data_IF_634222612783
#
_entry.id   IF_634222612783
#
_cell.length_a   1.000
_cell.length_b   1.000
_cell.length_c   1.000
_cell.angle_alpha   90.00
_cell.angle_beta   90.00
_cell.angle_gamma   90.00
#
_symmetry.space_group_name_H-M   'P 1'
#
loop_
_entity.id
_entity.type
_entity.pdbx_description
1 polymer ?
#
# COMPACT_ATOMS: atom_id res chain seq x y z
N UNK A 1 -5.27 -26.61 -11.67
CA UNK A 1 -4.93 -26.80 -10.01
C UNK A 1 -3.66 -27.27 -10.41
N UNK A 2 -2.58 -26.26 -10.52
CA UNK A 2 -1.34 -26.35 -10.55
C UNK A 2 -0.37 -26.67 -9.16
N UNK A 3 0.52 -27.42 -9.22
CA UNK A 3 0.80 -28.31 -8.60
C UNK A 3 2.48 -27.70 -8.29
N UNK A 4 2.49 -26.80 -7.54
CA UNK A 4 4.00 -26.34 -7.60
C UNK A 4 4.71 -26.95 -6.14
N UNK A 5 4.62 -28.17 -5.98
CA UNK A 5 5.42 -28.39 -4.71
C UNK A 5 7.07 -28.93 -5.04
N UNK A 6 7.84 -28.67 -6.40
CA UNK A 6 8.96 -29.05 -6.59
C UNK A 6 9.60 -27.75 -7.30
N UNK A 7 9.36 -26.75 -7.44
CA UNK A 7 10.08 -25.39 -7.54
C UNK A 7 9.91 -24.62 -6.48
N UNK A 8 12.04 -23.94 -6.24
CA UNK A 8 12.22 -23.42 -5.19
C UNK A 8 12.16 -21.55 -5.95
N UNK A 9 11.51 -20.87 -5.14
CA UNK A 9 10.77 -19.89 -5.50
C UNK A 9 11.98 -18.95 -4.43
N UNK A 10 12.90 -18.24 -4.88
CA UNK A 10 13.92 -17.44 -4.96
C UNK A 10 13.59 -15.85 -5.31
N UNK A 11 14.20 -14.94 -4.45
CA UNK A 11 13.95 -13.40 -4.83
C UNK A 11 14.85 -12.92 -4.35
N UNK A 12 15.41 -11.51 -5.13
CA UNK A 12 16.33 -10.80 -4.76
C UNK A 12 16.16 -9.22 -4.08
N UNK A 13 16.74 -8.97 -3.13
CA UNK A 13 16.72 -7.55 -2.07
C UNK A 13 17.77 -7.01 -1.96
N UNK A 14 18.48 -6.15 -2.58
CA UNK A 14 19.68 -5.24 -2.97
C UNK A 14 20.69 -6.30 -3.15
N UNK A 15 21.58 -6.86 -1.64
CA UNK A 15 22.58 -7.76 -2.73
C UNK A 15 22.21 -9.39 -2.46
N UNK A 16 21.22 -9.71 -1.29
CA UNK A 16 20.68 -10.85 -1.12
C UNK A 16 20.00 -11.67 -1.65
N UNK A 17 20.59 -13.23 -2.13
CA UNK A 17 18.90 -13.94 -3.06
C UNK A 17 18.58 -14.93 -1.25
N UNK A 18 17.16 -14.80 -1.22
CA UNK A 18 16.37 -15.13 -0.47
C UNK A 18 15.68 -16.33 -1.32
N UNK A 19 15.29 -17.32 -0.28
CA UNK A 19 14.76 -18.94 -0.54
C UNK A 19 13.59 -18.76 0.11
N UNK A 20 12.06 -17.83 -0.27
CA UNK A 20 10.96 -17.75 -0.05
C UNK A 20 10.08 -18.89 0.15
N UNK A 21 10.32 -20.33 -0.63
CA UNK A 21 9.73 -21.05 -0.83
C UNK A 21 8.52 -21.54 0.54
N UNK A 22 8.78 -21.68 1.50
CA UNK A 22 8.31 -21.93 2.48
C UNK A 22 8.06 -20.70 3.44
N UNK A 23 7.46 -19.24 2.58
CA UNK A 23 7.29 -18.54 3.41
C UNK A 23 6.17 -17.99 2.40
N UNK A 24 5.46 -18.73 1.02
CA UNK A 24 4.68 -17.86 0.30
C UNK A 24 3.07 -18.19 0.88
N UNK A 25 3.08 -19.20 1.60
CA UNK A 25 1.56 -19.59 1.64
C UNK A 25 1.26 -18.59 3.14
N UNK A 26 2.48 -17.89 3.87
CA UNK A 26 2.40 -17.02 5.07
C UNK A 26 2.64 -15.92 5.00
N UNK A 27 2.83 -15.43 3.32
CA UNK A 27 2.84 -14.14 3.59
C UNK A 27 1.32 -12.94 3.48
N UNK A 28 1.35 -11.91 4.30
CA UNK A 28 0.06 -11.46 4.91
C UNK A 28 -0.52 -10.30 3.56
N UNK A 29 0.32 -10.66 2.48
CA UNK A 29 -0.34 -9.84 1.60
C UNK A 29 -0.26 -11.47 0.13
N UNK A 30 -0.99 -12.49 0.41
CA UNK A 30 -1.42 -13.73 -0.22
C UNK A 30 -0.27 -13.78 -1.74
N UNK A 31 -1.30 -14.18 -2.23
CA UNK A 31 -0.16 -14.32 -3.90
C UNK A 31 0.65 -13.19 -4.82
N UNK A 32 0.27 -12.11 -4.37
CA UNK A 32 1.26 -10.82 -4.58
C UNK A 32 3.11 -11.10 -4.34
N UNK A 33 2.93 -12.17 -3.37
CA UNK A 33 4.37 -12.20 -3.21
C UNK A 33 5.36 -12.57 -4.41
N UNK A 34 4.27 -13.58 -5.16
CA UNK A 34 4.91 -14.43 -6.43
C UNK A 34 5.29 -13.50 -7.43
N UNK A 35 4.74 -12.08 -7.30
CA UNK A 35 5.49 -10.67 -8.26
C UNK A 35 6.82 -10.75 -8.57
N UNK A 36 7.49 -11.59 -7.19
CA UNK A 36 9.11 -10.85 -6.97
C UNK A 36 9.73 -12.36 -7.22
N UNK A 37 8.93 -13.71 -7.31
CA UNK A 37 9.57 -14.32 -8.01
C UNK A 37 10.85 -14.98 -8.97
N UNK A 38 12.08 -15.03 -8.71
CA UNK A 38 13.29 -14.86 -9.76
C UNK A 38 13.70 -13.64 -9.99
N UNK A 39 13.35 -12.80 -9.42
CA UNK A 39 13.60 -11.30 -9.35
C UNK A 39 13.88 -10.13 -8.33
N UNK A 40 13.94 -9.43 -9.06
CA UNK A 40 14.37 -8.15 -7.51
C UNK A 40 12.98 -7.39 -6.92
N UNK A 41 13.26 -7.67 -5.61
CA UNK A 41 11.65 -7.16 -4.94
C UNK A 41 11.79 -5.95 -4.25
N UNK A 42 12.72 -5.16 -4.40
CA UNK A 42 13.04 -3.50 -4.43
C UNK A 42 11.71 -2.64 -4.65
N UNK A 43 11.25 -2.98 -6.28
CA UNK A 43 9.99 -2.16 -6.47
C UNK A 43 8.84 -2.48 -5.76
N UNK A 44 8.62 -3.48 -5.06
CA UNK A 44 7.13 -3.84 -4.13
C UNK A 44 8.05 -3.36 -2.99
N UNK A 45 9.59 -3.36 -2.16
CA UNK A 45 9.37 -2.50 -1.52
C UNK A 45 9.26 -1.53 -1.08
N UNK A 46 9.50 -0.76 -2.30
CA UNK A 46 9.20 0.50 -2.52
C UNK A 46 8.21 1.03 -2.58
N UNK A 47 6.92 0.49 -2.95
CA UNK A 47 5.48 0.61 -3.60
C UNK A 47 4.79 0.23 -2.27
N UNK A 48 5.44 -1.23 -1.68
CA UNK A 48 4.39 -1.38 -0.48
C UNK A 48 5.67 -0.80 0.93
N UNK A 49 5.30 0.07 1.25
CA UNK A 49 6.34 0.58 2.48
C UNK A 49 5.88 0.38 4.30
N UNK A 50 5.17 -0.88 4.02
CA UNK A 50 4.69 -1.51 5.14
C UNK A 50 5.91 -2.51 5.45
N UNK A 51 6.74 -2.87 4.44
CA UNK A 51 8.19 -3.61 4.06
C UNK A 51 8.84 -3.26 4.97
N UNK A 52 9.17 -2.24 5.29
CA UNK A 52 10.34 -1.48 5.63
C UNK A 52 10.20 -1.01 7.49
N UNK A 53 9.86 -2.14 8.50
CA UNK A 53 10.53 -2.56 9.50
C UNK A 53 11.35 -3.48 9.76
N UNK A 54 11.90 -3.11 10.68
CA UNK A 54 13.01 -3.46 11.63
C UNK A 54 12.83 -5.31 11.19
N UNK A 55 11.43 -5.55 11.98
CA UNK A 55 11.43 -7.07 12.16
C UNK A 55 11.18 -8.04 10.54
N UNK A 56 10.58 -6.99 9.69
CA UNK A 56 10.60 -7.83 8.16
C UNK A 56 11.37 -7.80 7.70
N UNK A 57 13.13 -6.77 7.81
CA UNK A 57 14.45 -7.11 7.03
C UNK A 57 14.78 -8.54 8.31
N UNK A 58 14.61 -8.18 9.44
CA UNK A 58 15.30 -9.50 10.09
C UNK A 58 14.69 -11.03 9.42
N UNK A 59 13.24 -11.18 9.89
CA UNK A 59 12.67 -12.30 8.93
C UNK A 59 12.91 -12.30 7.42
N UNK A 60 13.50 -11.52 6.79
CA UNK A 60 13.59 -12.00 5.31
C UNK A 60 15.12 -12.37 5.68
N UNK A 61 16.33 -11.97 6.42
CA UNK A 61 17.55 -12.33 6.46
C UNK A 61 17.46 -13.51 6.97
N UNK A 62 16.49 -14.09 7.61
CA UNK A 62 16.92 -16.07 7.74
C UNK A 62 16.93 -16.55 6.65
N UNK A 63 16.10 -16.07 5.52
CA UNK A 63 15.67 -16.93 4.25
C UNK A 63 16.79 -16.61 3.57
N UNK A 64 18.55 -16.10 3.76
CA UNK A 64 19.00 -15.84 2.63
C UNK A 64 20.13 -17.21 2.80
N UNK A 65 19.95 -17.13 1.16
CA UNK A 65 20.59 -18.21 0.67
C UNK A 65 22.23 -18.07 0.15
N UNK A 66 22.31 -16.67 -0.44
CA UNK A 66 23.57 -16.34 -1.11
C UNK A 66 23.61 -14.71 -1.17
N UNK A 67 24.31 -14.26 -2.63
CA UNK A 67 24.46 -12.50 -2.87
C UNK A 67 24.57 -12.92 -4.15
N UNK A 68 23.72 -11.76 -4.65
CA UNK A 68 24.90 -11.25 -6.31
C UNK A 68 25.77 -10.66 -6.39
N UNK A 69 26.56 -9.88 -7.48
CA UNK A 69 27.65 -9.04 -7.73
C UNK A 69 26.95 -8.00 -7.28
N UNK A 70 28.01 -7.16 -7.05
CA UNK A 70 27.86 -5.33 -6.80
C UNK A 70 27.15 -4.43 -8.76
N UNK A 71 27.55 -5.14 -9.17
CA UNK A 71 26.80 -4.53 -10.91
C UNK A 71 25.76 -5.35 -10.59
N UNK A 72 25.36 -6.81 -10.28
CA UNK A 72 23.72 -6.70 -10.48
C UNK A 72 23.11 -5.91 -10.05
N UNK A 73 23.71 -6.21 -8.41
CA UNK A 73 22.70 -5.35 -7.64
C UNK A 73 22.41 -3.90 -7.85
N UNK A 74 23.55 -3.37 -8.83
CA UNK A 74 23.40 -1.87 -9.12
C UNK A 74 22.48 -1.49 -10.35
N UNK A 75 22.32 -2.77 -11.24
CA UNK A 75 21.54 -3.02 -12.08
C UNK A 75 20.01 -3.07 -11.89
N UNK A 76 19.66 -3.64 -10.75
CA UNK A 76 18.03 -4.24 -10.11
C UNK A 76 17.54 -2.79 -9.38
N UNK A 77 18.54 -1.66 -9.54
CA UNK A 77 17.77 -0.50 -8.75
C UNK A 77 18.04 0.91 -9.49
N UNK A 78 18.31 1.01 -11.18
CA UNK A 78 18.84 2.07 -11.96
C UNK A 78 17.91 3.01 -12.73
N UNK A 79 16.80 2.22 -12.55
CA UNK A 79 15.36 2.84 -13.10
C UNK A 79 14.46 2.85 -11.65
N UNK A 80 14.61 3.09 -10.94
CA UNK A 80 13.26 3.24 -9.48
C UNK A 80 13.37 4.37 -9.13
N UNK A 81 12.17 4.84 -9.86
CA UNK A 81 11.79 5.85 -8.71
C UNK A 81 10.60 6.14 -7.78
N UNK A 82 10.80 7.25 -6.75
CA UNK A 82 9.96 7.30 -5.91
C UNK A 82 8.35 7.18 -5.58
N UNK A 83 7.80 5.84 -5.63
CA UNK A 83 6.33 5.99 -6.14
C UNK A 83 5.17 7.09 -5.47
N UNK A 84 5.74 7.50 -4.66
CA UNK A 84 5.27 8.64 -3.66
C UNK A 84 5.80 9.84 -4.22
N UNK A 85 6.52 10.49 -5.24
CA UNK A 85 6.89 11.63 -5.46
C UNK A 85 5.62 12.82 -5.72
N UNK A 86 4.14 12.14 -6.40
CA UNK A 86 3.03 12.90 -6.35
C UNK A 86 2.58 13.11 -5.48
N UNK A 87 2.91 12.38 -4.24
CA UNK A 87 1.98 12.47 -3.05
C UNK A 87 1.10 14.02 -3.09
N UNK A 88 0.10 14.33 -2.37
CA UNK A 88 -0.58 15.62 -2.00
C UNK A 88 0.03 16.05 -0.81
N UNK A 89 0.45 16.90 -0.85
CA UNK A 89 1.42 18.11 0.42
C UNK A 89 0.04 17.96 1.63
N UNK A 90 0.18 17.87 2.75
CA UNK A 90 -0.50 17.67 3.96
C UNK A 90 -0.10 18.83 5.47
N UNK A 91 -1.30 19.19 5.89
CA UNK A 91 -1.20 20.30 6.90
C UNK A 91 -0.10 19.54 7.40
N UNK A 92 1.45 20.28 8.26
CA UNK A 92 1.86 20.36 8.76
C UNK A 92 1.81 19.80 10.76
N UNK A 93 0.29 20.02 11.16
CA UNK A 93 -0.33 19.76 11.99
C UNK A 93 -0.23 18.30 12.62
N UNK A 94 -0.89 17.30 11.39
CA UNK A 94 -0.91 16.44 11.59
C UNK A 94 0.32 15.43 12.04
N UNK A 95 -0.19 14.23 12.88
CA UNK A 95 1.04 13.25 13.51
C UNK A 95 1.26 12.13 12.87
N UNK A 96 2.13 11.84 11.67
CA UNK A 96 2.65 11.20 10.72
C UNK A 96 3.42 9.70 11.86
N UNK A 97 2.08 8.86 11.76
CA UNK A 97 2.43 7.28 12.03
C UNK A 97 3.74 6.96 11.13
N UNK A 98 3.22 7.13 9.35
CA UNK A 98 4.25 6.57 8.81
C UNK A 98 4.01 7.78 7.47
N UNK A 99 4.99 8.08 7.11
CA UNK A 99 5.23 9.01 5.48
C UNK A 99 4.83 8.52 4.63
N UNK A 100 5.23 7.51 3.94
CA UNK A 100 5.15 6.26 2.51
C UNK A 100 4.97 5.27 3.37
N UNK A 101 3.57 4.86 3.14
CA UNK A 101 2.39 5.54 2.37
C UNK A 101 1.96 6.57 3.40
N UNK A 102 1.39 7.60 3.28
CA UNK A 102 1.34 9.06 4.51
C UNK A 102 -0.25 8.22 4.96
N UNK A 103 0.41 8.14 6.38
CA UNK A 103 -0.60 7.86 7.51
C UNK A 103 -0.90 8.58 8.47
N UNK A 104 -1.63 9.05 8.83
CA UNK A 104 -1.60 10.45 9.94
C UNK A 104 -3.06 10.90 10.58
N UNK A 105 -2.76 11.15 12.11
CA UNK A 105 -3.85 11.95 12.94
C UNK A 105 -3.75 13.36 13.29
N UNK A 106 -4.96 13.82 13.43
CA UNK A 106 -4.98 15.23 14.25
C UNK A 106 -4.13 15.41 15.60
N UNK A 107 -3.78 15.95 16.15
CA UNK A 107 -3.59 16.39 17.40
C UNK A 107 -5.25 16.14 18.47
N UNK A 108 -5.04 15.12 19.47
CA UNK A 108 -6.17 14.83 20.43
C UNK A 108 -6.56 16.55 21.21
N UNK A 109 -5.92 17.07 20.99
CA UNK A 109 -6.79 18.50 21.36
C UNK A 109 -7.49 19.42 20.24
N UNK A 110 -7.16 18.47 18.86
CA UNK A 110 -7.94 19.44 18.31
C UNK A 110 -9.26 18.53 17.72
N UNK A 111 -9.02 17.01 17.90
CA UNK A 111 -9.95 16.31 17.42
C UNK A 111 -11.14 16.22 17.96
N UNK A 112 -11.82 17.15 18.43
CA UNK A 112 -13.22 17.32 19.09
C UNK A 112 -13.66 18.89 19.22
N UNK A 113 -12.99 19.14 18.92
CA UNK A 113 -12.87 21.27 19.15
C UNK A 113 -14.37 21.63 17.72
N UNK A 114 -14.23 20.57 17.14
CA UNK A 114 -16.16 20.77 16.01
C UNK A 114 -16.19 19.42 15.91
N UNK A 115 -17.54 19.59 15.84
CA UNK A 115 -18.33 18.30 15.09
C UNK A 115 -18.21 17.96 13.74
N UNK A 116 -17.95 18.69 12.83
CA UNK A 116 -17.69 18.46 11.86
C UNK A 116 -15.69 19.04 11.71
N UNK A 117 -14.68 17.41 11.38
CA UNK A 117 -14.15 17.84 11.21
C UNK A 117 -13.15 18.72 10.28
N UNK A 118 -12.56 19.89 9.99
CA UNK A 118 -11.88 20.34 8.77
C UNK A 118 -11.21 19.25 8.04
N UNK A 119 -11.29 19.90 6.86
CA UNK A 119 -10.67 18.61 5.54
C UNK A 119 -8.80 17.85 5.84
N UNK A 120 -8.69 19.59 5.86
CA UNK A 120 -7.42 19.34 6.72
C UNK A 120 -6.92 18.57 8.23
N UNK A 121 -7.63 18.78 8.78
CA UNK A 121 -7.05 17.89 10.06
C UNK A 121 -8.21 16.81 9.99
N UNK A 122 -8.67 16.59 8.93
CA UNK A 122 -9.27 14.93 8.86
C UNK A 122 -8.38 13.63 8.58
N UNK A 123 -8.29 12.25 9.60
CA UNK A 123 -7.26 11.40 9.39
C UNK A 123 -6.73 11.06 8.36
N UNK A 124 -5.97 10.98 8.01
CA UNK A 124 -5.18 10.12 6.78
C UNK A 124 -4.75 8.62 6.68
N UNK A 125 -5.24 7.89 6.19
CA UNK A 125 -4.68 6.35 6.18
C UNK A 125 -4.82 6.14 4.72
N UNK A 126 -3.66 5.88 4.25
CA UNK A 126 -3.38 5.44 2.50
C UNK A 126 -2.66 4.07 3.24
N UNK A 127 -3.16 2.95 2.03
CA UNK A 127 -2.01 1.78 2.24
C UNK A 127 -1.34 1.52 0.92
N UNK A 128 -1.04 3.18 0.01
CA UNK A 128 -0.43 3.01 -1.33
C UNK A 128 -0.01 4.27 -1.82
N UNK A 129 0.63 4.87 -2.58
CA UNK A 129 0.53 5.99 -2.95
C UNK A 129 -0.72 6.81 -3.39
N UNK A 130 -1.25 8.24 -3.66
CA UNK A 130 -1.80 8.90 -4.05
C UNK A 130 -2.51 8.80 -4.93
N UNK A 131 -3.61 8.01 -6.08
CA UNK A 131 -3.57 8.62 -7.18
C UNK A 131 -3.58 9.59 -7.83
N UNK A 132 -2.93 9.98 -9.38
CA UNK A 132 -3.38 10.98 -10.08
C UNK A 132 -4.52 10.94 -10.98
N UNK A 133 -5.54 11.76 -10.72
CA UNK A 133 -6.95 11.41 -11.59
C UNK A 133 -7.04 12.31 -12.28
N UNK A 134 -7.22 12.33 -13.91
CA UNK A 134 -7.68 12.96 -14.71
C UNK A 134 -9.47 12.58 -14.85
N UNK A 135 -9.85 13.99 -14.02
CA UNK A 135 -11.07 13.67 -14.41
C UNK A 135 -11.85 13.59 -15.96
N UNK A 136 -11.55 13.94 -17.03
CA UNK A 136 -11.73 13.81 -18.27
C UNK A 136 -12.13 12.84 -18.85
N UNK A 137 -10.85 11.24 -18.41
CA UNK A 137 -10.84 10.37 -18.68
C UNK A 137 -11.25 9.34 -17.48
N UNK A 138 -11.64 9.66 -16.71
CA UNK A 138 -12.18 8.92 -15.06
C UNK A 138 -13.47 8.26 -15.38
N UNK A 139 -13.14 6.99 -15.19
CA UNK A 139 -14.55 5.71 -14.98
C UNK A 139 -14.78 4.85 -13.82
N UNK A 140 -15.72 5.23 -13.34
CA UNK A 140 -16.50 4.10 -12.65
C UNK A 140 -17.17 2.71 -12.95
N UNK A 141 -16.33 1.83 -12.67
CA UNK A 141 -16.62 0.44 -13.57
C UNK A 141 -18.48 -0.19 -11.94
N UNK A 142 -19.04 -0.36 -12.06
CA UNK A 142 -20.39 -0.97 -11.62
C UNK A 142 -20.36 -2.29 -12.11
N UNK A 143 -19.64 -3.57 -11.54
CA UNK A 143 -20.45 -4.99 -11.71
C UNK A 143 -21.44 -6.20 -10.98
N UNK A 144 -21.82 -6.55 -11.03
CA UNK A 144 -22.88 -7.40 -9.31
C UNK A 144 -22.62 -8.75 -10.59
N UNK A 145 -21.76 -9.27 -9.31
CA UNK A 145 -21.13 -10.29 -8.97
C UNK A 145 -22.61 -11.11 -9.08
N UNK A 146 -21.79 -12.62 -10.04
CA UNK A 146 -23.24 -13.68 -10.13
C UNK A 146 -23.60 -13.29 -11.60
N UNK A 147 -23.17 -12.45 -12.16
CA UNK A 147 -24.32 -11.86 -13.23
C UNK A 147 -23.28 -10.94 -14.63
N UNK A 148 -23.34 -11.34 -15.53
CA UNK A 148 -22.28 -10.85 -17.09
C UNK A 148 -22.95 -8.93 -16.90
N UNK A 149 -23.50 -8.49 -16.34
CA UNK A 149 -24.27 -7.12 -16.00
C UNK A 149 -23.10 -6.21 -15.29
N UNK A 150 -22.23 -4.63 -16.65
CA UNK A 150 -21.36 -4.30 -16.29
C UNK A 150 -22.04 -2.66 -16.59
N UNK A 151 -21.76 -1.73 -15.75
CA UNK A 151 -21.95 -0.25 -15.85
C UNK A 151 -20.77 0.33 -15.97
N UNK A 152 -20.21 1.48 -16.79
CA UNK A 152 -19.56 1.69 -16.98
C UNK A 152 -19.86 3.90 -16.93
N UNK A 153 -19.16 4.58 -15.64
CA UNK A 153 -19.72 5.76 -15.76
C UNK A 153 -18.71 6.52 -16.01
N UNK A 154 -18.80 7.83 -16.50
CA UNK A 154 -17.84 8.98 -16.76
C UNK A 154 -18.11 9.68 -15.29
N UNK A 155 -16.94 10.54 -14.97
CA UNK A 155 -17.78 11.52 -13.81
C UNK A 155 -19.01 12.59 -14.55
N UNK A 156 -18.99 13.20 -15.41
CA UNK A 156 -20.08 14.08 -15.66
C UNK A 156 -21.50 12.83 -15.55
N UNK A 157 -21.40 11.63 -15.74
CA UNK A 157 -22.39 10.73 -15.25
C UNK A 157 -22.66 10.61 -13.66
N UNK A 158 -21.87 10.77 -12.95
CA UNK A 158 -21.66 10.71 -11.29
C UNK A 158 -22.19 11.91 -11.44
N UNK A 159 -22.05 12.79 -11.40
CA UNK A 159 -23.10 14.53 -11.47
C UNK A 159 -24.34 14.93 -12.11
N UNK A 160 -24.45 14.05 -12.67
CA UNK A 160 -25.95 13.72 -13.37
C UNK A 160 -26.94 13.18 -11.96
N UNK A 161 -26.59 11.91 -11.74
CA UNK A 161 -27.16 11.26 -10.40
C UNK A 161 -27.71 12.65 -9.48
N UNK A 162 -29.12 12.08 -8.89
CA UNK A 162 -29.02 12.95 -7.27
C UNK A 162 -28.37 12.81 -6.63
N UNK A 163 -28.39 13.80 -6.00
CA UNK A 163 -27.33 14.39 -4.88
C UNK A 163 -27.91 13.78 -3.61
N UNK A 164 -27.40 13.50 -2.79
CA UNK A 164 -27.54 12.84 -1.26
C UNK A 164 -26.56 13.52 -0.27
N UNK A 165 -26.51 13.92 1.01
CA UNK A 165 -25.63 14.33 2.08
C UNK A 165 -25.75 14.09 3.21
N UNK A 166 -25.33 13.16 3.90
CA UNK A 166 -25.15 12.31 4.76
C UNK A 166 -24.02 12.64 5.91
N UNK A 167 -24.08 13.61 6.99
CA UNK A 167 -23.24 13.41 8.00
C UNK A 167 -22.44 12.44 8.68
N UNK A 168 -21.57 11.58 8.61
CA UNK A 168 -21.07 9.78 8.94
C UNK A 168 -19.35 10.29 9.34
N UNK A 169 -19.59 10.17 10.77
CA UNK A 169 -17.96 9.34 11.41
C UNK A 169 -17.37 8.37 10.34
N UNK A 170 -16.02 8.30 10.19
CA UNK A 170 -15.20 7.25 9.96
C UNK A 170 -14.15 7.12 10.83
N UNK A 171 -13.86 5.82 11.13
CA UNK A 171 -13.13 5.36 12.11
C UNK A 171 -12.50 4.37 11.68
N UNK A 172 -11.17 4.08 12.06
CA UNK A 172 -10.16 2.69 11.52
C UNK A 172 -10.15 2.07 12.08
N UNK A 173 -10.65 0.80 11.59
CA UNK A 173 -9.70 -0.52 12.38
C UNK A 173 -8.92 -0.40 13.63
N UNK A 174 -7.88 0.37 13.07
CA UNK A 174 -6.81 0.26 14.08
C UNK A 174 -6.82 1.33 14.84
N UNK A 175 -8.08 2.35 15.02
CA UNK A 175 -7.90 3.54 16.07
C UNK A 175 -6.90 2.71 17.56
N UNK A 176 -6.99 3.12 18.41
CA UNK A 176 -6.05 3.21 19.49
C UNK A 176 -5.18 1.59 19.70
N UNK A 177 -4.99 1.14 18.76
CA UNK A 177 -3.84 0.20 18.44
C UNK A 177 -2.72 0.00 19.58
N UNK A 178 -2.21 1.71 19.44
CA UNK A 178 -0.63 1.83 20.32
C UNK A 178 -1.27 1.58 21.82
N UNK A 179 -2.45 1.16 22.45
CA UNK A 179 -3.02 0.64 23.82
C UNK A 179 -3.00 -0.78 24.01
N UNK A 180 -2.62 -1.71 22.65
CA UNK A 180 -2.42 -2.92 22.62
C UNK A 180 -1.34 -3.39 22.42
N UNK A 181 -0.46 -2.86 22.43
CA UNK A 181 1.08 -3.22 21.90
C UNK A 181 2.13 -3.09 23.16
N UNK A 182 1.07 -3.11 24.14
CA UNK A 182 1.89 -3.03 25.38
C UNK A 182 2.87 -4.67 25.75
#
# INVERSE_FOLDING_TARGET
MFNFRSTKIWVIFRRGVYDITSFVEEHPGGDQIMLGAGNSIEPFWLLYGVHNQIQIYEMLEKMRIGNISEKDAGESVKDMSDPYHNDPKRHPILKPASVKPFNAEAPLSLLADNFISPNELFYVRNHLPVPEVDISTYELEVEVEGTKKKLVLSFKDLERLQKHTITATIMCAGNRRSEMSK
#
